data_IF_209453659308
#
_entry.id   IF_209453659308
#
_cell.length_a   1.000
_cell.length_b   1.000
_cell.length_c   1.000
_cell.angle_alpha   90.00
_cell.angle_beta   90.00
_cell.angle_gamma   90.00
#
_symmetry.space_group_name_H-M   'P 1'
#
loop_
_entity.id
_entity.type
_entity.pdbx_description
1 polymer ?
#
# COMPACT_ATOMS: atom_id res chain seq x y z
N UNK A 1 21.29 -36.08 -30.85
CA UNK A 1 21.95 -35.23 -29.87
C UNK A 1 22.80 -34.95 -29.41
N UNK A 2 23.48 -33.62 -29.39
CA UNK A 2 25.15 -33.49 -29.60
C UNK A 2 24.82 -32.90 -28.44
N UNK A 3 25.63 -34.04 -27.10
CA UNK A 3 25.86 -33.75 -25.71
C UNK A 3 27.24 -32.65 -26.09
N UNK A 4 26.84 -31.20 -25.55
CA UNK A 4 28.15 -29.97 -25.46
C UNK A 4 28.76 -30.52 -24.68
N UNK A 5 30.06 -31.59 -24.61
CA UNK A 5 30.63 -31.40 -23.94
C UNK A 5 31.06 -30.18 -23.36
N UNK A 6 31.48 -29.67 -22.05
CA UNK A 6 31.85 -29.18 -21.34
C UNK A 6 33.55 -28.44 -21.59
N UNK A 7 33.22 -27.15 -22.35
CA UNK A 7 34.97 -27.36 -23.09
C UNK A 7 35.71 -26.65 -21.59
N UNK A 8 36.68 -27.94 -21.41
CA UNK A 8 37.02 -27.56 -20.33
C UNK A 8 37.80 -26.53 -20.33
N UNK A 9 38.82 -25.72 -21.11
CA UNK A 9 39.48 -24.89 -21.65
C UNK A 9 38.93 -23.58 -21.11
N UNK A 10 37.91 -23.42 -21.42
CA UNK A 10 36.55 -21.87 -21.55
C UNK A 10 36.59 -22.08 -20.06
N UNK A 11 36.19 -23.20 -19.15
CA UNK A 11 36.26 -23.48 -17.53
C UNK A 11 37.31 -22.67 -17.13
N UNK A 12 38.92 -23.37 -17.69
CA UNK A 12 39.77 -22.73 -17.04
C UNK A 12 39.89 -21.04 -17.49
N UNK A 13 39.37 -21.11 -18.26
CA UNK A 13 39.77 -19.28 -18.17
C UNK A 13 38.92 -18.84 -17.90
N UNK A 14 37.67 -18.72 -17.04
CA UNK A 14 37.11 -18.32 -16.49
C UNK A 14 37.60 -18.11 -14.86
N UNK A 15 38.47 -19.56 -14.35
CA UNK A 15 38.72 -19.75 -13.37
C UNK A 15 39.77 -18.32 -12.87
N UNK A 16 41.01 -18.37 -14.26
CA UNK A 16 42.12 -17.77 -14.33
C UNK A 16 41.51 -15.91 -14.25
N UNK A 17 40.30 -16.07 -15.19
CA UNK A 17 39.79 -14.21 -15.47
C UNK A 17 39.39 -13.93 -13.64
N UNK A 18 38.82 -15.04 -13.13
CA UNK A 18 38.12 -15.06 -11.58
C UNK A 18 39.42 -14.59 -10.57
N UNK A 19 40.12 -15.46 -10.97
CA UNK A 19 41.53 -15.20 -9.95
C UNK A 19 42.38 -14.03 -10.20
N UNK A 20 42.44 -13.58 -11.45
CA UNK A 20 43.00 -12.08 -11.70
C UNK A 20 42.20 -10.80 -11.16
N UNK A 21 40.85 -10.95 -11.66
CA UNK A 21 39.67 -9.84 -10.83
C UNK A 21 40.24 -9.91 -9.26
N UNK A 22 39.86 -11.46 -8.71
CA UNK A 22 40.48 -11.16 -7.28
C UNK A 22 41.69 -10.75 -6.60
N UNK A 23 42.26 -11.60 -7.18
CA UNK A 23 44.30 -10.65 -6.98
C UNK A 23 44.08 -9.25 -7.19
N UNK A 24 43.38 -8.55 -8.45
CA UNK A 24 43.38 -7.34 -8.46
C UNK A 24 42.63 -6.56 -7.25
N UNK A 25 41.50 -6.81 -7.18
CA UNK A 25 40.78 -6.46 -6.01
C UNK A 25 41.25 -6.69 -4.53
N UNK A 26 42.14 -7.34 -4.30
CA UNK A 26 43.28 -7.81 -3.36
C UNK A 26 44.33 -6.62 -3.21
N UNK A 27 44.85 -6.55 -4.76
CA UNK A 27 45.63 -5.13 -4.50
C UNK A 27 45.21 -3.84 -4.22
N UNK A 28 44.11 -3.51 -4.95
CA UNK A 28 43.57 -2.26 -4.63
C UNK A 28 42.46 -1.87 -3.71
N UNK A 29 42.29 -2.92 -2.56
CA UNK A 29 41.92 -2.54 -1.10
C UNK A 29 42.71 -1.33 -0.46
N UNK A 30 41.91 -0.10 -0.60
CA UNK A 30 42.48 1.08 0.15
C UNK A 30 42.71 0.61 1.58
N UNK A 31 43.72 1.97 1.70
CA UNK A 31 44.28 1.38 3.01
C UNK A 31 43.48 2.11 4.10
N UNK A 32 43.86 1.20 5.76
CA UNK A 32 43.29 1.89 6.39
C UNK A 32 43.06 3.55 6.77
N UNK A 33 44.52 4.28 6.44
CA UNK A 33 44.28 5.51 6.58
C UNK A 33 43.82 6.18 5.17
N UNK A 34 43.64 5.41 4.24
CA UNK A 34 42.14 6.17 3.23
C UNK A 34 41.07 5.94 3.33
N UNK A 35 40.31 4.71 3.89
CA UNK A 35 39.29 4.78 4.43
C UNK A 35 38.92 5.61 5.32
N UNK A 36 39.53 5.69 6.66
CA UNK A 36 39.83 6.84 7.64
C UNK A 36 39.53 8.38 7.28
N UNK A 37 40.10 8.15 5.98
CA UNK A 37 40.55 10.17 5.40
C UNK A 37 38.86 10.14 4.45
N UNK A 38 38.36 8.89 3.88
CA UNK A 38 37.50 8.92 3.69
C UNK A 38 35.74 8.96 4.20
N UNK A 39 36.16 8.36 5.56
CA UNK A 39 35.15 8.70 6.42
C UNK A 39 35.18 10.06 7.09
N UNK A 40 36.46 10.41 7.50
CA UNK A 40 36.81 12.10 7.19
C UNK A 40 35.77 12.86 6.69
N UNK A 41 36.66 12.74 5.16
CA UNK A 41 35.74 13.60 4.04
C UNK A 41 34.48 13.46 3.84
N UNK A 42 33.98 12.30 4.45
CA UNK A 42 32.80 12.30 4.20
C UNK A 42 31.84 12.57 5.09
N UNK A 43 32.46 12.43 6.36
CA UNK A 43 31.87 13.15 7.91
C UNK A 43 32.19 14.19 8.04
N UNK A 44 33.35 15.38 7.10
CA UNK A 44 33.08 16.80 6.89
C UNK A 44 32.73 17.16 5.69
N UNK A 45 31.95 16.21 4.90
CA UNK A 45 30.79 16.59 4.04
C UNK A 45 29.40 17.11 4.47
N UNK A 46 29.32 15.83 5.37
CA UNK A 46 28.01 15.73 6.16
C UNK A 46 27.80 17.24 7.42
N UNK A 47 29.14 17.26 7.90
CA UNK A 47 29.23 18.31 9.19
C UNK A 47 28.94 19.86 8.33
N UNK A 48 30.00 19.86 6.69
CA UNK A 48 29.69 20.96 6.11
C UNK A 48 28.10 21.15 4.87
N UNK A 49 27.43 20.00 4.96
CA UNK A 49 25.95 19.95 4.66
C UNK A 49 25.02 21.10 5.68
N UNK A 50 25.16 19.97 6.95
CA UNK A 50 24.86 20.29 8.27
C UNK A 50 24.98 21.61 8.75
N UNK A 51 26.44 22.25 8.55
CA UNK A 51 26.48 23.88 8.97
C UNK A 51 26.35 24.89 7.80
N UNK A 52 26.10 24.07 6.33
CA UNK A 52 25.35 24.78 5.40
C UNK A 52 24.19 24.69 5.64
N UNK A 53 23.36 24.11 6.54
CA UNK A 53 21.85 24.13 6.88
C UNK A 53 21.67 24.83 8.94
N UNK A 54 22.66 25.07 8.62
CA UNK A 54 22.62 26.49 10.05
C UNK A 54 21.85 27.22 10.53
N UNK A 55 20.54 27.91 9.82
CA UNK A 55 19.91 29.18 9.63
C UNK A 55 18.59 28.41 10.38
N UNK A 56 18.89 29.10 11.99
CA UNK A 56 17.89 28.98 12.89
C UNK A 56 16.82 28.19 12.96
N UNK A 57 16.15 27.53 12.25
CA UNK A 57 14.89 26.65 12.05
C UNK A 57 14.89 25.96 13.25
N UNK A 58 13.83 26.67 14.19
CA UNK A 58 13.25 26.14 15.68
C UNK A 58 12.41 24.73 15.18
N UNK A 59 12.57 23.61 15.20
CA UNK A 59 12.14 22.36 15.50
C UNK A 59 11.43 22.03 17.07
N UNK A 60 10.22 22.30 16.81
CA UNK A 60 8.94 22.12 17.80
C UNK A 60 8.96 20.56 18.57
N UNK A 61 8.85 20.12 19.57
CA UNK A 61 8.83 18.28 19.66
C UNK A 61 7.58 18.29 21.13
N UNK A 62 6.97 16.82 21.36
CA UNK A 62 6.24 16.91 21.97
C UNK A 62 6.24 17.34 23.48
N UNK A 63 7.61 17.11 24.07
CA UNK A 63 7.57 17.43 25.49
C UNK A 63 7.90 18.74 25.72
N UNK A 64 7.56 19.60 25.09
CA UNK A 64 6.86 20.92 25.08
C UNK A 64 5.69 21.60 25.86
N UNK A 65 4.41 20.59 25.86
CA UNK A 65 3.11 20.51 25.91
C UNK A 65 2.46 20.44 27.26
N UNK A 66 3.74 20.41 28.04
CA UNK A 66 3.09 20.40 29.67
C UNK A 66 3.11 21.58 30.40
N UNK A 67 1.95 22.41 29.51
CA UNK A 67 1.43 23.75 30.85
C UNK A 67 -0.61 23.59 30.65
N UNK A 68 -0.69 22.97 31.82
CA UNK A 68 -2.37 23.53 31.79
C UNK A 68 -2.60 24.77 32.47
N UNK A 69 -3.25 25.06 31.41
CA UNK A 69 -4.19 26.29 32.79
C UNK A 69 -3.51 27.93 32.06
N UNK A 70 -3.67 28.55 30.90
CA UNK A 70 -3.66 29.62 30.58
C UNK A 70 -3.84 31.03 31.65
N UNK A 71 -2.93 31.73 32.57
CA UNK A 71 -3.24 32.72 33.25
C UNK A 71 -1.91 33.30 33.25
N UNK A 72 -0.61 33.45 32.65
CA UNK A 72 0.35 33.57 33.10
C UNK A 72 1.07 34.68 31.60
N UNK A 73 0.97 35.93 31.59
CA UNK A 73 1.47 36.79 30.55
C UNK A 73 3.54 35.99 29.65
N UNK A 74 3.88 35.35 31.10
CA UNK A 74 4.67 34.53 30.00
C UNK A 74 4.89 33.20 29.52
N UNK A 75 3.71 32.56 30.03
CA UNK A 75 3.59 30.79 29.35
C UNK A 75 3.37 31.99 27.84
N UNK A 76 2.70 32.73 27.48
CA UNK A 76 1.63 33.25 26.31
C UNK A 76 2.71 33.68 25.42
N UNK A 77 3.98 34.27 25.75
CA UNK A 77 5.05 34.60 25.34
C UNK A 77 6.12 33.71 24.83
N UNK A 78 5.88 32.66 25.86
CA UNK A 78 6.99 31.13 25.63
C UNK A 78 6.36 30.45 24.37
N UNK A 79 5.12 30.39 24.26
CA UNK A 79 3.99 29.66 23.23
C UNK A 79 4.12 30.28 21.89
N UNK A 80 4.55 31.81 21.67
CA UNK A 80 4.30 32.50 20.55
C UNK A 80 5.87 32.28 20.07
N UNK A 81 6.88 32.67 20.90
CA UNK A 81 7.72 32.14 20.58
C UNK A 81 8.45 30.87 19.88
N UNK A 82 7.94 29.39 20.49
CA UNK A 82 7.51 28.36 20.26
C UNK A 82 7.34 28.08 18.26
N UNK A 83 5.68 28.39 18.66
CA UNK A 83 4.41 28.47 17.69
C UNK A 83 4.39 29.55 17.27
N UNK A 84 5.28 30.47 17.27
CA UNK A 84 4.27 32.01 15.77
C UNK A 84 2.92 32.18 16.16
N UNK A 85 2.65 31.94 14.88
CA UNK A 85 0.93 32.35 14.51
C UNK A 85 0.03 31.62 15.37
N UNK A 86 0.47 29.88 15.45
CA UNK A 86 -0.33 28.58 15.76
C UNK A 86 -0.10 28.84 18.03
N UNK A 87 0.67 30.13 18.30
CA UNK A 87 0.76 30.06 19.48
C UNK A 87 -1.08 30.14 20.31
N UNK A 88 -2.10 30.99 19.40
CA UNK A 88 -3.55 30.27 19.88
C UNK A 88 -4.06 29.44 20.48
N UNK A 89 -3.63 28.13 19.38
CA UNK A 89 -3.70 26.77 19.22
C UNK A 89 -3.78 26.20 20.55
N UNK A 90 -2.32 26.53 20.80
CA UNK A 90 -1.60 26.31 21.84
C UNK A 90 -2.00 26.79 23.53
N UNK A 91 -2.84 27.92 23.62
CA UNK A 91 -3.19 28.43 24.67
C UNK A 91 -4.25 27.95 24.41
N UNK A 92 -5.38 26.84 23.41
CA UNK A 92 -6.22 26.01 23.70
C UNK A 92 -6.43 24.77 23.52
N UNK A 93 -4.81 24.43 23.93
CA UNK A 93 -4.83 23.12 24.02
C UNK A 93 -5.27 22.28 24.85
N UNK A 94 -5.61 21.14 24.50
CA UNK A 94 -6.20 19.99 25.05
C UNK A 94 -6.03 18.42 24.63
N UNK A 95 -5.79 17.39 25.11
CA UNK A 95 -5.06 16.19 24.96
C UNK A 95 -6.68 15.54 24.85
N UNK A 96 -7.78 16.15 24.45
CA UNK A 96 -9.41 15.11 25.30
C UNK A 96 -9.31 14.80 23.42
N UNK A 97 -10.05 14.09 23.05
CA UNK A 97 -10.35 13.17 22.00
C UNK A 97 -12.58 13.19 21.90
N UNK A 98 -12.37 13.79 20.90
CA UNK A 98 -13.98 13.31 20.37
C UNK A 98 -14.57 12.40 19.50
N UNK A 99 -15.43 11.84 20.50
CA UNK A 99 -16.14 10.21 19.96
C UNK A 99 -17.46 10.88 19.28
N UNK A 100 -17.47 9.98 17.77
CA UNK A 100 -18.22 9.96 16.77
C UNK A 100 -18.28 8.74 16.25
N UNK A 101 -20.43 8.57 16.30
CA UNK A 101 -20.21 6.97 15.72
C UNK A 101 -20.89 7.22 14.70
N UNK A 102 -21.10 6.05 13.48
CA UNK A 102 -22.00 5.68 12.75
C UNK A 102 -22.46 4.41 12.93
N UNK A 103 -23.64 3.98 11.77
CA UNK A 103 -23.84 2.84 11.82
C UNK A 103 -22.72 1.69 11.30
N UNK A 104 -21.77 1.69 10.87
CA UNK A 104 -20.50 1.24 10.44
C UNK A 104 -19.11 1.46 11.38
N UNK A 105 -19.04 2.40 11.75
CA UNK A 105 -17.92 3.48 12.41
C UNK A 105 -18.13 3.77 14.07
N UNK A 106 -16.87 3.39 14.66
CA UNK A 106 -17.01 3.99 15.93
C UNK A 106 -15.44 4.73 15.46
N UNK A 107 -15.38 6.13 16.04
CA UNK A 107 -14.50 6.81 15.74
C UNK A 107 -13.80 7.66 16.79
N UNK A 108 -13.06 7.98 17.30
CA UNK A 108 -12.35 9.30 17.91
C UNK A 108 -11.06 10.07 17.36
N UNK A 109 -11.43 10.98 17.02
CA UNK A 109 -10.37 12.06 16.61
C UNK A 109 -9.77 12.70 17.79
N UNK A 110 -8.52 13.13 17.77
CA UNK A 110 -7.63 13.32 18.54
C UNK A 110 -7.29 15.30 18.59
N UNK A 111 -7.71 15.98 19.23
CA UNK A 111 -7.61 17.29 19.73
C UNK A 111 -5.90 17.66 19.11
N UNK A 112 -5.07 16.58 19.63
CA UNK A 112 -3.75 16.92 19.31
C UNK A 112 -3.44 15.82 17.96
N UNK A 113 -3.07 16.81 16.79
CA UNK A 113 -2.59 16.49 15.65
C UNK A 113 -4.12 16.07 14.49
N UNK A 114 -5.70 16.48 15.18
CA UNK A 114 -6.47 16.61 14.32
C UNK A 114 -7.02 15.78 13.57
N UNK A 115 -6.60 14.56 13.86
CA UNK A 115 -6.46 13.16 13.05
C UNK A 115 -7.56 12.10 13.88
N UNK A 116 -7.95 10.96 13.11
CA UNK A 116 -8.50 9.91 14.08
C UNK A 116 -7.28 9.53 14.65
N UNK A 117 -7.67 9.09 16.04
CA UNK A 117 -6.65 8.31 17.10
C UNK A 117 -7.28 7.01 16.91
N UNK A 118 -8.58 6.74 17.03
CA UNK A 118 -8.94 5.23 16.62
C UNK A 118 -10.19 4.96 15.69
N UNK A 119 -9.90 4.18 15.21
CA UNK A 119 -11.55 3.82 13.93
C UNK A 119 -11.78 2.38 14.50
N UNK A 120 -12.70 1.92 14.54
CA UNK A 120 -13.30 0.66 14.54
C UNK A 120 -14.47 0.40 13.46
N UNK A 121 -14.03 -0.83 12.82
CA UNK A 121 -15.37 -1.31 12.08
C UNK A 121 -16.19 -2.13 13.09
N UNK A 122 -17.10 -1.45 12.90
CA UNK A 122 -18.52 -1.81 13.89
C UNK A 122 -18.95 -3.09 13.16
N UNK A 123 -18.95 -3.79 11.99
CA UNK A 123 -19.58 -4.91 11.81
C UNK A 123 -18.46 -6.03 11.29
N UNK A 124 -17.68 -5.66 11.77
CA UNK A 124 -16.81 -6.97 12.02
C UNK A 124 -15.65 -7.52 12.79
N UNK A 125 -15.42 -8.81 13.24
CA UNK A 125 -14.26 -9.15 14.50
C UNK A 125 -13.59 -10.19 13.52
N UNK A 126 -12.46 -10.52 14.17
CA UNK A 126 -11.00 -10.90 13.51
C UNK A 126 -11.18 -12.51 14.07
N UNK A 127 -10.65 -13.27 13.80
CA UNK A 127 -10.55 -14.63 14.17
C UNK A 127 -10.92 -15.14 15.31
N UNK A 128 -10.54 -14.48 16.01
CA UNK A 128 -10.78 -14.75 18.07
C UNK A 128 -12.06 -13.63 18.12
N UNK A 129 -13.02 -13.38 17.57
CA UNK A 129 -14.11 -12.97 17.41
C UNK A 129 -14.02 -11.18 18.35
N UNK A 130 -12.69 -11.03 18.22
CA UNK A 130 -12.53 -9.85 18.94
C UNK A 130 -12.81 -8.21 17.81
N UNK A 131 -13.06 -7.15 18.24
CA UNK A 131 -13.55 -6.11 17.16
C UNK A 131 -12.44 -5.80 16.63
N UNK A 132 -12.78 -5.50 15.36
CA UNK A 132 -11.51 -5.52 14.27
C UNK A 132 -11.43 -3.44 14.44
N UNK A 133 -10.19 -3.37 14.64
CA UNK A 133 -9.90 -1.75 14.73
C UNK A 133 -8.76 -1.87 13.53
N UNK A 134 -8.80 -0.58 12.71
CA UNK A 134 -7.81 0.15 11.74
C UNK A 134 -7.30 0.62 12.30
N UNK A 135 -7.32 1.53 12.76
CA UNK A 135 -6.45 2.78 13.45
C UNK A 135 -6.65 2.44 15.10
N UNK A 136 -5.45 2.23 15.95
CA UNK A 136 -6.01 2.09 17.57
C UNK A 136 -4.40 2.04 17.90
N UNK A 137 -3.95 2.64 18.98
CA UNK A 137 -2.50 2.60 19.91
C UNK A 137 -1.29 3.45 19.39
N UNK A 138 -1.73 4.38 18.45
CA UNK A 138 -0.67 5.11 17.74
C UNK A 138 0.05 4.31 16.45
N UNK A 139 -0.99 3.62 16.05
CA UNK A 139 -0.68 2.71 14.80
C UNK A 139 -0.33 3.33 13.63
N UNK A 140 -1.29 4.40 13.29
CA UNK A 140 -0.96 5.37 12.24
C UNK A 140 -0.91 7.10 12.53
N UNK A 141 -0.12 7.09 11.57
CA UNK A 141 0.16 8.92 11.63
C UNK A 141 -0.77 9.79 10.11
N UNK A 142 -1.21 10.92 10.58
CA UNK A 142 -1.09 11.86 9.28
C UNK A 142 -0.50 12.80 9.99
N UNK A 143 0.12 13.76 8.86
CA UNK A 143 0.85 14.46 9.29
C UNK A 143 0.74 15.65 7.83
N UNK A 144 0.77 16.98 8.03
CA UNK A 144 0.96 18.14 7.18
C UNK A 144 2.41 19.01 7.24
N UNK A 145 3.36 18.92 7.11
CA UNK A 145 4.50 19.25 7.13
C UNK A 145 3.93 20.77 6.47
N UNK A 146 4.65 21.83 6.94
CA UNK A 146 4.35 23.48 6.09
C UNK A 146 5.10 24.25 6.92
N UNK A 147 5.85 25.24 6.03
CA UNK A 147 6.91 26.58 6.60
C UNK A 147 5.24 27.82 6.49
N UNK A 148 6.18 28.37 7.94
CA UNK A 148 5.57 30.13 7.72
C UNK A 148 6.63 30.78 7.94
N UNK A 149 6.12 31.70 7.22
CA UNK A 149 6.75 33.27 6.55
C UNK A 149 7.68 33.50 7.68
N UNK A 150 7.42 33.43 8.87
CA UNK A 150 8.61 33.67 10.43
C UNK A 150 10.05 32.53 10.50
N UNK A 151 9.94 31.76 9.35
CA UNK A 151 10.76 30.51 8.69
C UNK A 151 10.96 29.50 10.16
N UNK A 152 9.50 29.36 10.42
CA UNK A 152 9.48 27.63 11.08
C UNK A 152 8.89 26.90 10.44
N UNK A 153 9.48 25.62 10.66
CA UNK A 153 8.71 24.58 9.98
C UNK A 153 7.63 23.65 11.35
N UNK A 154 6.52 23.45 10.81
CA UNK A 154 5.73 23.19 11.93
C UNK A 154 4.70 21.63 11.18
N UNK A 155 4.58 21.12 12.02
CA UNK A 155 3.89 19.02 11.75
C UNK A 155 2.82 19.24 12.18
N UNK A 156 1.42 19.46 11.56
CA UNK A 156 0.35 19.19 12.52
C UNK A 156 -0.10 18.11 13.27
N UNK A 157 0.56 17.40 13.49
CA UNK A 157 0.70 16.27 14.21
C UNK A 157 1.13 16.58 15.77
N UNK A 158 1.65 17.69 15.84
CA UNK A 158 2.46 18.09 16.85
C UNK A 158 1.38 19.10 17.45
N UNK A 159 0.44 19.35 16.73
CA UNK A 159 0.05 20.80 17.00
C UNK A 159 -1.85 20.44 17.89
N UNK A 160 -2.20 21.03 18.10
CA UNK A 160 -3.56 21.31 18.90
C UNK A 160 -4.74 21.70 18.06
N UNK A 161 -5.47 21.24 17.81
CA UNK A 161 -6.86 21.55 16.94
C UNK A 161 -8.07 21.60 18.18
N UNK A 162 -8.96 22.62 17.53
CA UNK A 162 -10.37 22.71 17.93
C UNK A 162 -11.67 21.89 17.29
N UNK A 163 -11.95 20.93 18.05
CA UNK A 163 -13.13 20.26 17.69
C UNK A 163 -14.34 20.60 17.19
N UNK A 164 -15.49 20.68 16.53
CA UNK A 164 -16.95 21.13 16.09
C UNK A 164 -17.47 19.90 15.54
N UNK A 165 -18.41 19.46 16.09
CA UNK A 165 -19.28 18.23 15.62
C UNK A 165 -20.79 18.92 15.20
N UNK A 166 -21.14 19.01 14.38
CA UNK A 166 -22.32 19.40 13.27
C UNK A 166 -23.32 18.46 12.48
N UNK A 167 -24.00 18.39 12.50
CA UNK A 167 -25.43 17.99 11.37
C UNK A 167 -25.59 18.62 10.08
N UNK A 168 -25.13 17.62 8.74
CA UNK A 168 -25.42 18.37 7.85
C UNK A 168 -26.44 17.38 6.94
N UNK A 169 -28.05 17.70 7.19
CA UNK A 169 -28.69 16.80 6.75
C UNK A 169 -28.72 15.57 7.85
N UNK A 170 -28.45 14.22 6.81
CA UNK A 170 -27.93 12.93 8.01
C UNK A 170 -26.73 12.85 7.90
N UNK A 171 -25.95 13.40 7.67
CA UNK A 171 -24.40 13.50 7.80
C UNK A 171 -24.13 13.82 8.86
N UNK A 172 -22.66 12.98 9.11
CA UNK A 172 -22.13 13.52 10.19
C UNK A 172 -20.89 14.93 9.97
N UNK A 173 -20.73 15.73 10.12
CA UNK A 173 -19.82 16.60 10.33
C UNK A 173 -18.90 16.84 11.26
N UNK A 174 -17.39 16.03 11.16
CA UNK A 174 -16.44 17.18 11.94
C UNK A 174 -15.29 17.69 11.65
N UNK A 175 -15.08 18.93 12.45
CA UNK A 175 -14.39 19.78 11.61
C UNK A 175 -13.32 20.18 13.03
N UNK A 176 -12.37 19.74 12.43
CA UNK A 176 -10.77 19.87 13.58
C UNK A 176 -10.45 20.85 13.28
N UNK A 177 -10.20 22.32 13.79
CA UNK A 177 -9.72 23.42 13.46
C UNK A 177 -8.21 23.93 14.64
N UNK A 178 -6.87 23.65 13.44
CA UNK A 178 -5.94 24.49 13.48
C UNK A 178 -6.16 25.91 13.89
N UNK A 179 -6.55 26.67 15.01
CA UNK A 179 -6.94 28.56 15.08
C UNK A 179 -5.38 28.91 15.27
N UNK A 180 -5.29 29.81 14.01
CA UNK A 180 -4.38 31.47 14.35
C UNK A 180 -4.97 32.30 14.94
N UNK A 181 -6.68 32.43 14.78
CA UNK A 181 -7.37 33.13 15.67
C UNK A 181 -8.63 32.62 15.09
N UNK A 182 -9.45 33.63 15.81
CA UNK A 182 -11.34 33.24 15.79
C UNK A 182 -11.75 32.77 13.72
N UNK A 183 -10.75 33.51 12.83
CA UNK A 183 -11.10 33.90 12.04
C UNK A 183 -10.10 33.01 10.92
N UNK A 184 -9.22 32.58 11.51
CA UNK A 184 -8.05 32.07 10.94
C UNK A 184 -7.62 30.74 10.93
N UNK A 185 -7.29 29.97 10.29
CA UNK A 185 -6.92 28.18 10.93
C UNK A 185 -6.93 27.56 9.37
N UNK A 186 -6.10 26.74 9.86
CA UNK A 186 -6.78 25.46 9.37
C UNK A 186 -7.09 24.29 9.52
N UNK A 187 -8.18 23.36 8.95
CA UNK A 187 -9.28 23.07 8.82
C UNK A 187 -9.03 21.69 8.60
N UNK A 188 -9.45 20.77 9.17
CA UNK A 188 -9.79 19.06 8.59
C UNK A 188 -11.22 18.95 8.76
N UNK A 189 -11.65 18.78 8.01
CA UNK A 189 -13.39 18.57 7.79
C UNK A 189 -13.45 17.37 7.48
N UNK A 190 -14.01 16.14 8.18
CA UNK A 190 -14.52 15.35 8.36
C UNK A 190 -16.02 15.20 8.00
N UNK A 191 -16.84 14.44 7.27
CA UNK A 191 -18.07 14.07 6.57
C UNK A 191 -18.48 12.60 6.48
N UNK A 192 -19.07 11.97 7.51
CA UNK A 192 -19.52 10.59 7.71
C UNK A 192 -20.77 10.51 7.36
N UNK A 193 -21.42 10.03 5.97
CA UNK A 193 -22.40 9.48 5.36
C UNK A 193 -22.76 8.59 6.33
N UNK A 194 -24.28 7.86 6.30
CA UNK A 194 -24.77 7.13 7.16
C UNK A 194 -24.55 5.58 6.42
N UNK A 195 -23.96 4.88 6.99
CA UNK A 195 -23.76 2.68 6.25
C UNK A 195 -23.30 3.44 5.24
N UNK A 196 -22.23 4.43 5.68
CA UNK A 196 -21.14 4.36 4.16
C UNK A 196 -19.70 3.80 5.10
N UNK A 197 -18.66 3.55 4.24
CA UNK A 197 -17.54 3.29 4.34
C UNK A 197 -16.15 4.36 3.63
N UNK A 198 -17.13 5.10 3.26
CA UNK A 198 -16.10 6.39 2.93
C UNK A 198 -16.52 7.61 3.55
N UNK A 199 -15.44 8.57 3.64
CA UNK A 199 -15.42 9.66 4.65
C UNK A 199 -15.06 10.46 4.02
N UNK A 200 -16.07 11.73 3.46
CA UNK A 200 -15.41 12.54 2.96
C UNK A 200 -14.52 13.68 3.66
N UNK A 201 -13.13 14.14 3.42
CA UNK A 201 -12.44 15.07 3.77
C UNK A 201 -11.51 15.75 2.96
N UNK A 202 -11.76 16.79 3.89
CA UNK A 202 -10.75 17.67 3.40
C UNK A 202 -10.31 18.84 4.28
N UNK A 203 -9.03 19.07 3.06
CA UNK A 203 -7.93 19.92 4.11
C UNK A 203 -8.22 21.38 3.16
N UNK A 204 -8.56 22.11 4.37
CA UNK A 204 -8.48 23.54 4.00
C UNK A 204 -7.95 24.86 4.64
N UNK A 205 -7.74 25.81 4.31
CA UNK A 205 -6.88 26.75 5.38
C UNK A 205 -7.82 28.07 4.69
N UNK A 206 -8.06 29.08 6.12
CA UNK A 206 -8.80 30.18 5.58
C UNK A 206 -7.69 31.42 6.51
N UNK A 207 -7.74 32.28 5.64
CA UNK A 207 -6.87 33.90 5.99
C UNK A 207 -5.64 33.23 6.62
N UNK A 208 -4.98 31.68 5.91
CA UNK A 208 -2.97 31.59 6.34
C UNK A 208 -2.58 32.07 4.85
N UNK A 209 -2.65 32.73 3.96
CA UNK A 209 -2.17 33.10 2.69
C UNK A 209 -0.66 33.96 3.23
N UNK A 210 -1.06 34.66 4.71
CA UNK A 210 0.44 35.56 5.11
C UNK A 210 1.19 34.99 6.32
N UNK A 211 0.65 33.66 6.45
CA UNK A 211 1.04 32.63 7.47
C UNK A 211 2.06 31.54 7.02
N UNK A 212 1.54 30.85 5.80
CA UNK A 212 2.21 29.79 5.36
C UNK A 212 2.95 30.68 4.47
N UNK A 213 4.20 29.55 4.30
CA UNK A 213 5.28 30.47 3.09
C UNK A 213 5.40 29.12 2.03
N UNK A 214 4.50 30.27 1.06
CA UNK A 214 3.81 29.56 0.01
C UNK A 214 5.30 28.69 -1.32
N UNK A 215 6.59 29.46 -0.88
CA UNK A 215 7.62 29.26 -1.36
C UNK A 215 8.52 27.66 -1.02
N UNK A 216 7.65 27.44 -0.13
CA UNK A 216 8.08 25.76 0.56
C UNK A 216 7.27 24.60 0.35
N UNK A 217 7.25 23.25 -0.09
CA UNK A 217 6.70 22.62 -0.10
C UNK A 217 6.17 22.24 0.72
N UNK A 218 4.32 22.09 0.97
CA UNK A 218 4.13 21.68 1.74
C UNK A 218 3.81 19.74 1.37
N UNK A 219 3.99 18.52 2.50
CA UNK A 219 3.73 17.73 2.28
C UNK A 219 2.81 16.87 3.48
N UNK A 220 1.93 16.30 2.64
CA UNK A 220 1.00 15.15 3.35
C UNK A 220 1.87 14.26 3.78
N UNK A 221 2.23 13.59 4.76
CA UNK A 221 2.92 12.17 5.42
C UNK A 221 1.48 11.37 5.76
N UNK A 222 1.28 10.50 5.39
CA UNK A 222 0.48 9.10 5.77
C UNK A 222 1.42 8.34 5.90
N UNK A 223 0.66 7.53 7.19
CA UNK A 223 1.38 5.79 7.53
C UNK A 223 0.57 5.22 8.52
N UNK A 224 0.77 3.94 7.96
CA UNK A 224 0.06 3.03 8.65
C UNK A 224 0.95 1.33 9.40
N UNK A 225 0.67 0.82 10.23
CA UNK A 225 1.37 -0.38 10.97
C UNK A 225 0.10 -1.41 10.65
N UNK A 226 -0.08 -1.75 9.90
CA UNK A 226 -1.30 -2.88 9.62
C UNK A 226 -1.45 -4.12 10.47
N UNK A 227 -2.57 -4.01 11.45
CA UNK A 227 -3.06 -4.90 12.43
C UNK A 227 -3.27 -6.09 11.73
N UNK A 228 -2.61 -7.67 12.19
CA UNK A 228 -3.32 -8.80 12.00
C UNK A 228 -4.47 -8.96 12.07
N UNK A 229 -5.38 -9.69 11.09
CA UNK A 229 -6.96 -9.85 11.41
C UNK A 229 -7.36 -11.24 11.08
N UNK A 230 -5.95 -11.79 10.62
CA UNK A 230 -6.56 -13.51 10.33
C UNK A 230 -5.83 -14.19 11.21
N UNK A 231 -6.25 -15.42 11.14
CA UNK A 231 -5.39 -16.58 12.08
C UNK A 231 -3.61 -16.66 11.92
N UNK A 232 -3.85 -16.66 10.59
CA UNK A 232 -2.27 -16.82 9.81
C UNK A 232 -1.71 -15.48 8.81
N UNK A 233 -0.79 -15.07 9.90
CA UNK A 233 -0.01 -13.88 10.11
C UNK A 233 0.56 -14.19 8.38
N UNK A 234 1.47 -15.04 8.57
CA UNK A 234 1.96 -15.51 7.24
C UNK A 234 1.14 -15.45 5.57
N UNK A 235 0.09 -16.15 5.92
CA UNK A 235 -0.90 -15.84 4.69
C UNK A 235 -1.37 -14.62 4.98
N UNK A 236 -2.21 -13.63 6.05
CA UNK A 236 -2.72 -12.65 5.65
C UNK A 236 -1.39 -11.78 4.80
N UNK A 237 0.01 -11.54 5.47
CA UNK A 237 0.66 -10.63 4.83
C UNK A 237 1.13 -11.15 3.48
N UNK A 238 1.41 -12.24 3.32
CA UNK A 238 1.44 -12.41 1.66
C UNK A 238 0.23 -11.57 0.54
N UNK A 239 -0.78 -11.15 1.15
CA UNK A 239 -1.56 -10.32 0.83
C UNK A 239 -1.98 -8.68 1.26
N UNK A 240 -0.63 -8.12 1.84
CA UNK A 240 -0.79 -6.60 2.24
C UNK A 240 -0.12 -6.22 1.65
N UNK A 241 -0.11 -5.10 0.70
CA UNK A 241 0.56 -4.20 -0.33
C UNK A 241 -0.25 -3.12 -0.46
N UNK A 242 1.03 -1.85 -0.63
CA UNK A 242 0.45 -0.81 -0.94
C UNK A 242 -0.21 -0.87 -2.91
N UNK A 243 -1.80 -0.74 -3.07
CA UNK A 243 -2.18 -0.44 -4.38
C UNK A 243 -2.37 0.96 -4.49
N UNK A 244 -2.25 1.16 -6.11
CA UNK A 244 -2.72 2.85 -6.04
C UNK A 244 -2.65 2.95 -7.77
N UNK A 245 -3.85 4.22 -8.16
CA UNK A 245 -3.96 4.48 -9.19
C UNK A 245 -3.10 5.82 -10.12
N UNK A 246 -2.93 5.59 -11.23
CA UNK A 246 -2.14 6.83 -11.02
C UNK A 246 -2.79 6.86 -12.80
N UNK A 247 -2.22 8.01 -13.48
CA UNK A 247 -2.19 8.30 -14.90
C UNK A 247 -3.93 8.05 -15.34
N UNK A 248 -4.47 8.98 -14.56
CA UNK A 248 -6.16 8.55 -14.62
C UNK A 248 -6.87 7.20 -15.18
N UNK A 249 -6.90 6.34 -14.13
CA UNK A 249 -7.50 5.15 -14.42
C UNK A 249 -6.54 3.92 -14.80
N UNK A 250 -5.61 4.06 -14.46
CA UNK A 250 -4.30 3.02 -14.33
C UNK A 250 -4.61 2.31 -12.97
N UNK A 251 -4.05 1.47 -13.00
CA UNK A 251 -3.80 0.70 -11.36
C UNK A 251 -2.88 0.17 -11.13
N UNK A 252 -1.92 -0.17 -10.38
CA UNK A 252 -0.68 -1.19 -9.88
C UNK A 252 -0.73 -0.85 -8.69
N UNK A 253 0.54 -2.00 -7.94
CA UNK A 253 0.53 -2.41 -6.55
C UNK A 253 1.72 -2.93 -6.49
N UNK A 254 2.51 -2.49 -5.26
CA UNK A 254 4.05 -3.33 -4.71
C UNK A 254 4.32 -4.35 -4.80
N UNK A 255 3.26 -5.15 -4.44
CA UNK A 255 2.54 -6.53 -3.82
C UNK A 255 3.73 -7.08 -2.87
N UNK A 256 3.80 -8.28 -2.41
CA UNK A 256 3.86 -8.76 -1.16
C UNK A 256 5.82 -8.25 -0.53
N UNK A 257 6.45 -7.88 -1.40
CA UNK A 257 7.55 -7.32 -0.53
C UNK A 257 7.90 -6.17 -0.17
N UNK A 258 9.10 -5.55 0.29
CA UNK A 258 9.44 -4.08 0.37
C UNK A 258 9.39 -3.72 -0.70
N UNK A 259 8.68 -2.14 -0.72
CA UNK A 259 8.70 -1.21 -1.63
C UNK A 259 9.18 0.19 -1.23
N UNK A 260 9.81 0.74 -2.17
CA UNK A 260 10.06 2.13 -2.27
C UNK A 260 10.09 2.93 -3.54
N UNK A 261 9.09 3.89 -3.98
CA UNK A 261 8.76 4.13 -5.39
C UNK A 261 8.09 5.69 -5.10
N UNK A 262 8.74 6.57 -6.24
CA UNK A 262 8.00 7.47 -6.14
C UNK A 262 7.31 7.33 -8.11
N UNK A 263 5.43 7.50 -7.38
CA UNK A 263 4.53 7.70 -8.18
C UNK A 263 4.32 9.13 -9.08
N UNK A 264 3.82 9.14 -10.13
CA UNK A 264 3.48 10.29 -10.90
C UNK A 264 2.35 10.40 -10.99
N UNK A 265 1.36 11.91 -10.86
CA UNK A 265 -0.06 11.64 -11.24
C UNK A 265 -1.12 10.54 -10.53
N UNK A 266 -1.13 10.98 -9.08
CA UNK A 266 -1.90 9.56 -8.68
C UNK A 266 -3.32 10.10 -7.83
N UNK A 267 -4.67 9.35 -8.23
CA UNK A 267 -5.50 9.72 -7.78
C UNK A 267 -5.85 8.85 -5.88
N UNK A 268 -5.54 8.04 -6.30
CA UNK A 268 -5.51 7.19 -4.84
C UNK A 268 -4.24 6.26 -4.09
N UNK A 269 -4.13 6.01 -3.21
CA UNK A 269 -3.09 5.31 -2.39
C UNK A 269 -4.14 4.33 -1.57
N UNK A 270 -4.07 3.33 -1.65
CA UNK A 270 -4.36 1.99 -0.52
C UNK A 270 -3.72 1.63 -0.20
N UNK A 271 -3.47 1.32 1.26
CA UNK A 271 -2.98 0.79 2.25
C UNK A 271 -3.88 -0.70 2.54
N UNK A 272 -3.43 -1.83 1.50
CA UNK A 272 -4.50 -3.02 1.39
C UNK A 272 -3.80 -3.97 2.43
N UNK A 273 -4.50 -4.41 3.32
CA UNK A 273 -4.54 -6.02 3.79
C UNK A 273 -5.23 -6.82 3.19
N UNK A 274 -4.91 -7.98 3.77
CA UNK A 274 -5.65 -9.17 3.45
C UNK A 274 -7.50 -9.11 3.12
N UNK A 275 -8.19 -8.59 4.21
CA UNK A 275 -9.64 -8.40 4.44
C UNK A 275 -9.89 -7.13 4.16
N UNK A 276 -9.59 -6.01 4.61
CA UNK A 276 -9.82 -4.68 4.57
C UNK A 276 -8.69 -3.41 4.22
N UNK A 277 -9.31 -3.13 3.49
CA UNK A 277 -8.26 -1.53 3.51
C UNK A 277 -8.44 -0.07 3.67
N UNK A 278 -7.75 0.50 3.63
CA UNK A 278 -7.08 2.43 3.83
C UNK A 278 -7.19 2.71 2.91
N UNK A 279 -7.92 3.52 2.49
CA UNK A 279 -7.56 4.31 0.76
C UNK A 279 -7.63 5.84 1.73
N UNK A 280 -6.77 6.84 1.06
CA UNK A 280 -6.77 8.16 0.82
C UNK A 280 -6.81 8.15 -0.98
N UNK A 281 -7.92 8.84 -1.43
CA UNK A 281 -7.87 9.25 -3.19
C UNK A 281 -8.62 10.78 -2.91
N UNK A 282 -8.19 11.56 -4.24
CA UNK A 282 -8.52 12.42 -4.57
C UNK A 282 -8.88 12.68 -6.44
N UNK A 283 -9.48 13.54 -6.06
CA UNK A 283 -10.48 14.11 -7.54
C UNK A 283 -9.18 14.96 -8.28
N UNK A 284 -8.88 15.15 -7.37
CA UNK A 284 -7.34 16.26 -8.16
C UNK A 284 -6.27 15.23 -7.96
N UNK A 285 -5.39 14.56 -8.83
CA UNK A 285 -4.12 13.77 -8.47
C UNK A 285 -3.09 14.67 -8.09
N UNK A 286 -2.09 14.09 -6.93
CA UNK A 286 -1.14 14.21 -6.42
C UNK A 286 -0.33 13.98 -7.34
N UNK A 287 0.18 15.31 -8.08
CA UNK A 287 1.73 15.42 -8.89
C UNK A 287 2.33 13.86 -8.92
N UNK A 288 3.44 14.16 -7.89
CA UNK A 288 4.00 12.96 -7.29
C UNK A 288 3.45 12.16 -6.10
N UNK A 289 3.97 11.21 -5.46
CA UNK A 289 3.77 11.00 -4.74
C UNK A 289 4.67 9.78 -3.90
N UNK A 290 5.35 9.41 -2.89
CA UNK A 290 6.65 8.44 -2.48
C UNK A 290 5.65 7.58 -2.10
N UNK A 291 6.11 6.18 -1.98
CA UNK A 291 5.42 5.40 -1.25
C UNK A 291 6.37 4.03 -0.77
N UNK A 292 6.01 3.70 0.42
CA UNK A 292 6.95 3.10 1.17
C UNK A 292 6.61 1.78 1.71
N UNK A 293 6.54 0.34 1.65
CA UNK A 293 6.11 -0.45 2.36
C UNK A 293 7.05 -1.64 3.04
N UNK A 294 6.98 -1.71 4.18
CA UNK A 294 8.21 -2.38 5.18
C UNK A 294 7.71 -3.41 5.60
N UNK A 295 7.99 -4.76 5.43
CA UNK A 295 7.76 -6.29 6.09
C UNK A 295 7.65 -5.86 7.69
N UNK A 296 7.16 -6.58 8.48
CA UNK A 296 6.81 -6.30 9.64
C UNK A 296 6.90 -7.71 10.20
N UNK A 297 7.04 -8.60 9.61
CA UNK A 297 7.25 -10.54 9.86
C UNK A 297 8.51 -10.88 9.64
N UNK A 298 9.68 -11.14 10.43
CA UNK A 298 10.18 -11.79 10.26
C UNK A 298 10.47 -13.38 10.73
N UNK A 299 9.40 -13.41 11.91
CA UNK A 299 9.37 -14.77 12.48
C UNK A 299 8.19 -14.53 12.80
N UNK A 300 7.39 -15.83 12.33
CA UNK A 300 5.65 -15.97 12.30
C UNK A 300 5.55 -16.24 13.98
N UNK A 301 5.96 -16.69 14.54
CA UNK A 301 6.09 -16.72 16.49
C UNK A 301 6.42 -16.04 17.37
N UNK A 302 6.82 -14.82 16.78
CA UNK A 302 7.32 -13.48 17.25
C UNK A 302 6.61 -12.64 17.05
N UNK A 303 6.48 -12.47 15.55
CA UNK A 303 5.67 -11.08 15.26
C UNK A 303 4.43 -11.74 14.51
N UNK A 304 3.72 -11.69 16.27
CA UNK A 304 1.84 -11.70 15.72
C UNK A 304 1.10 -10.84 15.58
N UNK A 305 1.48 -9.39 16.13
CA UNK A 305 0.76 -8.23 15.87
C UNK A 305 0.32 -7.37 14.54
N UNK A 306 1.41 -7.16 14.18
CA UNK A 306 1.56 -6.15 12.56
C UNK A 306 2.00 -7.13 11.93
N UNK A 307 1.20 -6.26 10.51
CA UNK A 307 1.93 -7.10 9.49
C UNK A 307 2.94 -6.28 8.57
N UNK A 308 2.39 -5.51 8.16
CA UNK A 308 3.43 -4.40 7.21
C UNK A 308 3.50 -3.08 8.11
N UNK A 309 4.60 -2.21 7.67
CA UNK A 309 4.34 -0.42 7.76
C UNK A 309 4.47 0.19 6.29
N UNK A 310 3.55 0.93 6.25
CA UNK A 310 2.94 1.84 5.21
C UNK A 310 3.18 3.19 5.36
N UNK A 311 3.85 3.82 4.55
CA UNK A 311 4.25 4.92 4.23
C UNK A 311 3.85 5.93 2.58
N UNK A 312 3.67 6.87 3.36
CA UNK A 312 3.54 7.84 1.95
C UNK A 312 3.15 8.80 2.17
N UNK A 313 3.70 10.11 0.88
CA UNK A 313 4.07 11.72 1.03
C UNK A 313 3.66 12.12 0.06
N UNK A 314 2.83 12.83 0.30
CA UNK A 314 2.60 13.64 -0.99
C UNK A 314 2.19 15.18 -0.34
N UNK A 315 3.15 15.61 -2.06
CA UNK A 315 2.75 17.24 -1.97
C UNK A 315 1.68 17.71 -2.09
N UNK A 316 1.42 18.83 -1.46
CA UNK A 316 0.02 19.56 -1.46
C UNK A 316 -0.18 20.66 -2.36
N UNK A 317 -0.54 20.83 -3.20
CA UNK A 317 -0.66 22.45 -4.15
C UNK A 317 -1.18 23.74 -3.08
N UNK A 318 -1.06 24.45 -3.21
CA UNK A 318 -1.59 26.01 -2.86
C UNK A 318 -2.70 26.31 -3.79
N UNK A 319 -3.62 26.53 -3.35
CA UNK A 319 -4.29 27.91 -4.64
C UNK A 319 -5.01 29.27 -3.84
N UNK A 320 -4.33 29.89 -4.64
CA UNK A 320 -4.13 31.69 -4.35
C UNK A 320 -3.64 31.75 -2.86
N UNK A 321 -2.68 30.93 -2.43
CA UNK A 321 -1.96 30.98 -0.98
C UNK A 321 -2.74 30.33 0.30
N UNK A 322 -3.42 29.44 -0.35
CA UNK A 322 -4.42 28.64 0.77
C UNK A 322 -4.46 27.21 0.22
N UNK A 323 -4.36 26.24 1.07
CA UNK A 323 -4.61 24.94 1.13
C UNK A 323 -6.22 24.90 0.79
N UNK A 324 -6.77 24.13 -0.03
CA UNK A 324 -8.36 23.42 -0.41
C UNK A 324 -8.14 22.24 -0.90
N UNK A 325 -7.64 21.18 -0.72
CA UNK A 325 -7.50 19.95 -0.74
C UNK A 325 -8.61 19.00 -0.61
N UNK A 326 -9.46 18.28 -1.74
CA UNK A 326 -10.86 17.78 -1.07
C UNK A 326 -10.25 15.93 -1.39
N UNK A 327 -10.67 15.39 -0.84
CA UNK A 327 -10.10 14.24 -0.63
C UNK A 327 -10.87 13.20 -0.72
N UNK A 328 -10.71 11.69 -0.11
CA UNK A 328 -11.44 10.77 0.75
C UNK A 328 -10.81 9.66 1.60
N UNK A 329 -11.45 9.32 2.53
CA UNK A 329 -10.48 7.94 2.94
C UNK A 329 -11.79 6.94 3.34
N UNK A 330 -11.55 6.13 2.37
CA UNK A 330 -12.38 4.57 2.62
C UNK A 330 -11.12 3.80 3.70
N UNK A 331 -12.39 3.60 4.49
CA UNK A 331 -11.66 2.73 5.65
C UNK A 331 -12.53 1.00 5.56
N UNK A 332 -12.29 0.52 4.94
CA UNK A 332 -13.70 -0.69 5.14
C UNK A 332 -13.28 -1.98 4.47
N UNK A 333 -13.99 -3.07 4.55
CA UNK A 333 -13.48 -4.92 3.55
C UNK A 333 -13.36 -4.63 2.38
N UNK A 334 -12.52 -5.70 1.68
CA UNK A 334 -12.46 -5.61 0.68
C UNK A 334 -13.18 -6.59 -0.24
N UNK A 335 -14.80 -5.98 0.06
CA UNK A 335 -15.63 -6.15 -0.93
C UNK A 335 -16.21 -6.13 -1.98
N UNK A 336 -16.34 -6.61 -2.99
CA UNK A 336 -16.55 -5.75 -4.52
C UNK A 336 -17.55 -5.33 -4.68
N UNK A 337 -18.80 -5.64 -3.99
CA UNK A 337 -20.20 -4.72 -4.16
C UNK A 337 -19.84 -3.57 -3.60
N UNK A 338 -19.04 -3.32 -1.85
CA UNK A 338 -18.99 -2.00 -1.77
C UNK A 338 -17.50 -1.33 -2.19
N UNK A 339 -16.95 -1.99 -3.04
CA UNK A 339 -15.77 -0.99 -3.34
C UNK A 339 -16.21 -0.40 -4.72
N UNK A 340 -16.67 -1.58 -5.62
CA UNK A 340 -17.04 -1.48 -6.90
C UNK A 340 -18.43 -0.15 -6.97
N UNK A 341 -19.08 0.12 -5.70
CA UNK A 341 -20.24 1.40 -5.72
C UNK A 341 -20.22 2.72 -5.71
N UNK A 342 -18.75 2.52 -5.61
CA UNK A 342 -18.53 3.98 -5.33
C UNK A 342 -18.25 4.68 -6.47
N UNK A 343 -17.79 4.21 -7.64
CA UNK A 343 -17.15 4.50 -9.07
C UNK A 343 -15.88 5.32 -9.09
N UNK A 344 -14.71 4.34 -8.08
CA UNK A 344 -13.67 5.16 -8.36
C UNK A 344 -12.29 4.24 -8.64
N UNK A 345 -12.81 3.12 -9.39
CA UNK A 345 -11.83 2.28 -9.69
C UNK A 345 -10.83 1.47 -8.44
N UNK A 346 -11.72 1.70 -7.35
CA UNK A 346 -11.13 0.52 -6.03
C UNK A 346 -11.69 -0.79 -6.13
N UNK A 347 -11.97 -1.27 -6.83
CA UNK A 347 -12.07 -3.07 -7.29
C UNK A 347 -11.09 -3.92 -7.32
N UNK A 348 -10.04 -2.90 -7.67
CA UNK A 348 -8.38 -3.16 -8.10
C UNK A 348 -8.07 -3.67 -7.07
N UNK A 349 -8.89 -3.23 -5.55
CA UNK A 349 -7.97 -3.63 -4.28
C UNK A 349 -8.89 -5.43 -4.01
N UNK A 350 -9.76 -5.42 -4.65
CA UNK A 350 -10.23 -7.12 -4.65
C UNK A 350 -8.98 -7.89 -5.45
N UNK A 351 -8.21 -8.99 -5.13
CA UNK A 351 -7.71 -9.68 -5.93
C UNK A 351 -8.53 -10.55 -6.70
N UNK A 352 -8.99 -10.14 -7.72
CA UNK A 352 -9.24 -11.47 -8.49
C UNK A 352 -8.30 -12.44 -9.83
N UNK A 353 -7.11 -12.36 -9.34
CA UNK A 353 -6.01 -12.60 -10.03
C UNK A 353 -5.51 -12.33 -11.28
N UNK A 354 -4.72 -12.36 -12.04
CA UNK A 354 -3.93 -11.90 -12.98
C UNK A 354 -4.38 -12.45 -14.60
N UNK A 355 -5.11 -11.19 -15.83
CA UNK A 355 -5.08 -11.85 -17.13
C UNK A 355 -6.66 -12.59 -16.77
N UNK A 356 -6.71 -13.40 -17.96
CA UNK A 356 -7.89 -14.30 -18.27
C UNK A 356 -8.62 -14.50 -16.69
N UNK A 357 -7.99 -15.09 -15.64
CA UNK A 357 -8.29 -15.62 -14.44
C UNK A 357 -8.97 -14.87 -13.73
N UNK A 358 -8.61 -13.70 -14.05
CA UNK A 358 -8.89 -12.35 -13.00
C UNK A 358 -10.67 -12.10 -13.71
N UNK A 359 -10.47 -12.28 -15.30
CA UNK A 359 -11.89 -12.23 -15.71
C UNK A 359 -12.81 -12.74 -15.49
N UNK A 360 -12.12 -14.34 -15.94
CA UNK A 360 -13.03 -15.67 -15.12
C UNK A 360 -13.97 -15.28 -13.67
N UNK A 361 -12.62 -14.60 -12.86
CA UNK A 361 -13.22 -14.67 -11.21
C UNK A 361 -14.43 -13.75 -11.48
N UNK A 362 -14.32 -12.51 -12.28
CA UNK A 362 -14.75 -11.89 -11.96
C UNK A 362 -16.18 -11.35 -12.05
N UNK A 363 -16.50 -12.23 -13.69
CA UNK A 363 -17.26 -12.12 -14.21
C UNK A 363 -18.33 -13.47 -14.29
N UNK A 364 -17.43 -14.45 -13.91
CA UNK A 364 -18.42 -16.04 -14.23
C UNK A 364 -18.44 -16.55 -12.48
N UNK A 365 -17.15 -16.58 -11.85
CA UNK A 365 -16.96 -17.20 -10.39
C UNK A 365 -18.15 -16.36 -9.14
N UNK A 366 -17.83 -14.88 -9.00
CA UNK A 366 -18.28 -13.93 -8.31
C UNK A 366 -19.96 -13.83 -7.97
N UNK A 367 -20.41 -13.73 -9.70
CA UNK A 367 -21.89 -14.00 -9.56
C UNK A 367 -22.71 -15.50 -9.02
N UNK A 368 -22.09 -16.28 -9.48
CA UNK A 368 -22.58 -17.27 -9.59
C UNK A 368 -22.43 -18.21 -8.30
N UNK A 369 -20.99 -17.85 -7.68
CA UNK A 369 -20.65 -17.92 -5.94
C UNK A 369 -21.89 -17.40 -4.97
N UNK A 370 -22.39 -15.80 -5.54
CA UNK A 370 -23.09 -14.95 -5.01
C UNK A 370 -24.66 -15.39 -5.35
N UNK A 371 -24.58 -16.07 -6.59
CA UNK A 371 -26.53 -16.76 -6.64
C UNK A 371 -26.42 -17.89 -5.80
N UNK A 372 -25.48 -19.09 -5.46
CA UNK A 372 -25.48 -20.14 -4.64
C UNK A 372 -25.93 -19.55 -3.66
N UNK A 373 -24.67 -18.83 -2.87
CA UNK A 373 -24.68 -18.40 -1.72
C UNK A 373 -25.61 -17.95 -1.03
N UNK A 374 -26.76 -17.57 -1.37
CA UNK A 374 -27.82 -16.57 -1.72
C UNK A 374 -29.08 -17.37 -1.16
N UNK A 375 -29.16 -18.81 -1.44
CA UNK A 375 -29.88 -19.76 -1.07
C UNK A 375 -29.02 -20.83 -0.52
N UNK A 376 -27.73 -21.27 -0.31
CA UNK A 376 -27.60 -22.56 0.19
C UNK A 376 -26.28 -22.02 1.30
N UNK A 377 -25.76 -22.62 1.95
CA UNK A 377 -25.10 -22.18 3.27
C UNK A 377 -23.05 -22.55 2.27
N UNK A 378 -22.96 -21.96 2.60
CA UNK A 378 -21.46 -21.60 1.63
C UNK A 378 -20.58 -22.64 1.59
N UNK A 379 -20.82 -23.31 2.62
CA UNK A 379 -19.44 -24.39 2.07
C UNK A 379 -20.62 -25.75 1.46
N UNK A 380 -22.08 -25.58 1.02
CA UNK A 380 -22.38 -26.30 0.27
C UNK A 380 -22.41 -25.79 -0.87
N UNK A 381 -22.39 -24.51 -1.51
CA UNK A 381 -22.25 -23.43 -2.06
C UNK A 381 -21.14 -23.85 -2.87
N UNK A 382 -19.70 -23.83 -2.13
CA UNK A 382 -18.44 -24.40 -2.41
C UNK A 382 -18.82 -25.97 -3.17
N UNK A 383 -19.18 -26.65 -2.66
CA UNK A 383 -19.41 -28.29 -3.58
C UNK A 383 -20.13 -27.94 -4.11
N UNK A 384 -21.49 -27.33 -4.67
CA UNK A 384 -21.98 -27.28 -5.82
C UNK A 384 -20.96 -26.47 -6.83
N UNK A 385 -20.62 -25.69 -6.56
CA UNK A 385 -19.82 -24.42 -7.55
C UNK A 385 -18.32 -25.45 -8.16
N UNK A 386 -18.02 -26.40 -7.15
CA UNK A 386 -16.84 -27.51 -7.61
C UNK A 386 -17.40 -28.59 -8.98
N UNK A 387 -18.94 -28.35 -8.23
CA UNK A 387 -19.68 -29.75 -9.32
C UNK A 387 -19.51 -29.36 -10.40
N UNK A 388 -20.64 -28.22 -10.45
CA UNK A 388 -20.92 -27.18 -11.96
C UNK A 388 -19.80 -26.79 -12.47
N UNK A 389 -18.32 -26.28 -12.15
CA UNK A 389 -17.30 -26.28 -13.19
C UNK A 389 -16.37 -27.93 -13.72
N UNK A 390 -16.50 -28.74 -13.07
CA UNK A 390 -16.48 -30.02 -13.21
C UNK A 390 -17.09 -30.77 -14.24
N UNK A 391 -18.59 -30.37 -13.97
CA UNK A 391 -19.21 -30.45 -15.08
C UNK A 391 -19.46 -30.30 -16.60
N UNK A 392 -18.96 -28.72 -16.27
CA UNK A 392 -18.38 -27.37 -17.86
C UNK A 392 -16.89 -28.08 -18.31
N UNK A 393 -16.04 -28.29 -17.35
CA UNK A 393 -14.85 -28.69 -17.98
C UNK A 393 -15.02 -30.40 -18.19
N UNK A 394 -16.09 -31.61 -17.75
CA UNK A 394 -16.11 -32.37 -18.63
C UNK A 394 -15.64 -32.95 -20.26
N UNK A 395 -16.71 -32.02 -20.79
CA UNK A 395 -16.19 -32.19 -22.29
C UNK A 395 -14.95 -32.06 -22.74
N UNK A 396 -14.48 -30.96 -21.99
CA UNK A 396 -12.88 -30.80 -22.10
C UNK A 396 -11.73 -31.70 -21.86
N UNK A 397 -12.38 -32.65 -20.32
CA UNK A 397 -11.36 -33.52 -20.05
C UNK A 397 -11.66 -34.79 -20.84
N UNK A 398 -12.99 -34.92 -21.52
CA UNK A 398 -13.23 -36.15 -22.22
C UNK A 398 -12.18 -36.06 -23.34
N UNK A 399 -12.15 -34.57 -24.16
CA UNK A 399 -11.37 -34.92 -25.04
C UNK A 399 -9.65 -34.88 -25.26
N UNK A 400 -9.08 -34.64 -23.96
CA UNK A 400 -7.62 -34.90 -23.20
C UNK A 400 -7.72 -36.16 -22.97
N UNK A 401 -8.89 -37.07 -22.51
CA UNK A 401 -8.47 -38.38 -21.85
C UNK A 401 -8.46 -39.09 -23.36
N UNK A 402 -9.04 -39.07 -24.31
CA UNK A 402 -9.04 -39.20 -25.90
C UNK A 402 -7.98 -39.52 -26.56
N UNK A 403 -7.29 -38.25 -26.73
CA UNK A 403 -6.07 -38.05 -27.01
C UNK A 403 -4.82 -38.90 -26.21
N UNK A 404 -4.84 -38.89 -24.96
CA UNK A 404 -4.17 -39.80 -24.31
C UNK A 404 -4.58 -41.24 -24.15
N UNK A 405 -5.55 -41.96 -24.74
CA UNK A 405 -5.43 -43.41 -25.30
C UNK A 405 -5.04 -43.53 -26.56
N UNK A 406 -4.60 -42.28 -27.49
CA UNK A 406 -4.69 -41.81 -28.70
C UNK A 406 -3.24 -42.40 -29.01
N UNK A 407 -2.74 -41.55 -28.14
CA UNK A 407 -0.97 -41.65 -27.53
C UNK A 407 -0.23 -42.75 -27.17
N UNK A 408 -1.15 -43.45 -26.45
CA UNK A 408 -0.79 -44.81 -25.98
C UNK A 408 -1.06 -46.12 -27.37
N UNK A 409 -1.97 -45.52 -27.95
CA UNK A 409 -1.59 -46.57 -29.24
C UNK A 409 -0.57 -46.62 -29.90
N UNK A 410 -0.14 -44.98 -30.51
CA UNK A 410 0.79 -44.42 -31.03
C UNK A 410 2.40 -44.91 -30.66
N UNK A 411 2.04 -45.56 -29.21
CA UNK A 411 3.43 -45.11 -28.60
C UNK A 411 4.66 -46.04 -29.15
N UNK A 412 4.62 -47.58 -29.66
CA UNK A 412 5.00 -48.22 -30.36
C UNK A 412 5.98 -47.69 -31.78
N UNK A 413 5.16 -47.41 -32.61
CA UNK A 413 5.56 -46.60 -33.67
C UNK A 413 6.10 -45.15 -33.53
N UNK A 414 6.13 -44.46 -32.36
CA UNK A 414 7.02 -43.60 -31.91
C UNK A 414 7.65 -44.01 -31.38
N UNK A 415 8.23 -44.87 -30.61
CA UNK A 415 9.41 -45.70 -30.29
C UNK A 415 10.03 -46.21 -31.61
N UNK A 416 9.44 -46.75 -32.63
CA UNK A 416 10.37 -46.88 -33.97
C UNK A 416 10.81 -46.00 -34.70
N UNK A 417 10.29 -44.82 -34.80
CA UNK A 417 10.65 -43.38 -35.59
C UNK A 417 11.98 -42.72 -34.63
N UNK A 418 11.78 -42.63 -32.94
CA UNK A 418 12.82 -42.74 -32.21
C UNK A 418 14.32 -43.36 -32.90
N UNK A 419 13.95 -45.16 -32.61
CA UNK A 419 14.81 -45.70 -33.00
C UNK A 419 15.55 -45.86 -34.38
N UNK A 420 14.79 -45.36 -35.79
CA UNK A 420 15.12 -45.71 -37.15
C UNK A 420 16.19 -43.72 -37.04
N UNK A 421 15.98 -42.93 -36.15
CA UNK A 421 16.19 -42.15 -36.29
C UNK A 421 17.23 -41.38 -34.94
N UNK A 422 17.51 -42.07 -34.35
CA UNK A 422 18.75 -41.84 -33.57
C UNK A 422 19.80 -40.92 -33.80
N UNK A 423 20.16 -40.96 -34.69
CA UNK A 423 21.09 -39.86 -35.50
C UNK A 423 20.47 -38.73 -35.96
N UNK A 424 19.45 -38.69 -36.24
CA UNK A 424 19.00 -37.43 -36.76
C UNK A 424 17.73 -36.89 -36.08
N UNK A 425 17.37 -36.14 -34.79
CA UNK A 425 16.69 -35.68 -34.13
C UNK A 425 15.94 -34.82 -34.70
N UNK A 426 16.70 -33.72 -36.03
CA UNK A 426 15.41 -33.28 -36.68
C UNK A 426 14.28 -33.94 -37.23
N UNK A 427 14.83 -35.09 -38.57
CA UNK A 427 13.64 -36.08 -38.82
C UNK A 427 12.98 -36.91 -37.97
N UNK A 428 13.57 -37.29 -37.12
CA UNK A 428 12.41 -37.91 -35.62
C UNK A 428 11.45 -36.82 -35.38
N UNK A 429 12.03 -35.82 -35.21
CA UNK A 429 11.01 -34.77 -34.56
C UNK A 429 9.91 -34.31 -36.03
N UNK A 430 9.90 -34.49 -36.72
CA UNK A 430 9.29 -34.32 -38.15
C UNK A 430 8.50 -35.50 -38.40
N UNK A 431 8.90 -36.66 -37.92
CA UNK A 431 8.30 -37.84 -38.30
C UNK A 431 7.45 -38.26 -37.60
N UNK A 432 7.57 -37.34 -35.84
CA UNK A 432 7.36 -37.49 -35.00
C UNK A 432 5.53 -37.02 -34.92
N UNK A 433 5.97 -35.33 -35.25
CA UNK A 433 4.47 -34.49 -35.68
C UNK A 433 3.74 -34.99 -36.37
N UNK A 434 4.63 -35.26 -37.62
CA UNK A 434 3.21 -36.32 -38.97
C UNK A 434 2.32 -36.97 -38.35
N UNK A 435 3.32 -38.17 -37.49
CA UNK A 435 2.37 -39.16 -36.96
C UNK A 435 1.21 -39.11 -36.03
N UNK A 436 1.55 -38.06 -35.27
CA UNK A 436 0.68 -37.41 -33.85
C UNK A 436 -0.53 -36.71 -34.50
N UNK A 437 -0.04 -35.87 -35.37
CA UNK A 437 -0.96 -34.82 -36.48
C UNK A 437 -2.31 -35.79 -37.26
N UNK A 438 -1.62 -36.73 -37.91
CA UNK A 438 -2.22 -37.56 -38.59
C UNK A 438 -3.14 -38.10 -37.92
N UNK A 439 -3.20 -39.16 -36.57
CA UNK A 439 -4.33 -39.51 -35.38
C UNK A 439 -4.74 -38.61 -34.71
N UNK A 440 -4.50 -37.58 -35.29
CA UNK A 440 -5.84 -36.35 -34.02
C UNK A 440 -5.09 -36.48 -32.89
N UNK A 441 -3.80 -36.40 -32.31
CA UNK A 441 -3.60 -36.55 -31.10
C UNK A 441 -2.81 -35.12 -31.42
N UNK A 442 -3.06 -34.29 -30.90
CA UNK A 442 -2.59 -33.13 -31.04
C UNK A 442 -1.41 -32.91 -29.40
N UNK A 443 -0.38 -31.83 -29.94
CA UNK A 443 1.08 -32.23 -28.97
C UNK A 443 0.63 -30.98 -27.81
N UNK A 444 -0.52 -29.83 -28.20
CA UNK A 444 -0.90 -28.83 -27.61
C UNK A 444 -1.39 -29.77 -26.09
N UNK A 445 -1.88 -31.16 -25.98
CA UNK A 445 -2.52 -31.81 -24.84
C UNK A 445 -1.39 -31.86 -23.84
N UNK A 446 -0.47 -32.51 -24.82
CA UNK A 446 0.78 -33.11 -23.89
C UNK A 446 1.47 -31.93 -22.92
N UNK A 447 1.66 -30.49 -23.27
CA UNK A 447 2.23 -29.83 -22.98
C UNK A 447 1.78 -29.10 -21.32
N UNK A 448 0.50 -29.35 -21.34
CA UNK A 448 0.11 -29.73 -19.57
C UNK A 448 0.55 -30.09 -18.56
N UNK A 449 1.69 -31.58 -18.61
CA UNK A 449 2.35 -31.89 -18.10
C UNK A 449 3.79 -31.75 -17.86
N UNK A 450 4.54 -30.94 -18.11
CA UNK A 450 5.61 -30.32 -17.83
C UNK A 450 5.44 -28.93 -17.04
#
# INVERSE_FOLDING_TARGET
MEEKKLDVNSIIGFVLIFGILAYMLWQNKPTPEELEAQEKAKQEQIAAENSAKQDDTKVITADDFKAAGVSDSLQLIGLKNKFGAFAYAASTASDKETLVESDVFALKFSNKGGYLSELQLKKFVNYDSLPIYIIKDRNSVFNINFGTTDSRTLNTKDLYFTPSVTKSGENTVVSMKLKVSESKFLEYRYELKPNDYMIDFTVRSQGLSDVINSSQVINLDWALKGYRHAKSISYENRYTDIHYEYEDGKANYTGARDADEELEDVTWIGYKQHFFSSVLLTDTAFKTAQIKSENLVDDEVVDTVYTKYFDSKMPLALQAGELNQSMDFYFGPNDFDVVNSYDRNLDELVPFGWGLFGWINRYIFTPLFGFLGGFLPYGIAIIAMTVLIKLMLSFVQYKQFLSQAKMKILKPELDAIREKHKDNKMKAQQETMALQTKAGASLWQVVYQL
#
